data_IF_113063895935
#
_entry.id   IF_113063895935
#
_cell.length_a   1.000
_cell.length_b   1.000
_cell.length_c   1.000
_cell.angle_alpha   90.00
_cell.angle_beta   90.00
_cell.angle_gamma   90.00
#
_symmetry.space_group_name_H-M   'P 1'
#
loop_
_entity.id
_entity.type
_entity.pdbx_description
1 polymer ?
#
# COMPACT_ATOMS: atom_id res chain seq x y z
N UNK A 1 -1.93 -34.10 -13.54
CA UNK A 1 -1.52 -32.71 -13.35
C UNK A 1 -1.82 -32.40 -12.13
N UNK A 2 -0.62 -31.67 -11.19
CA UNK A 2 -0.67 -31.06 -9.97
C UNK A 2 -1.43 -29.47 -10.38
N UNK A 3 -1.97 -29.50 -9.26
CA UNK A 3 -2.48 -27.37 -9.50
C UNK A 3 -1.80 -27.00 -8.19
N UNK A 4 -1.56 -25.59 -8.48
CA UNK A 4 -1.17 -25.17 -7.44
C UNK A 4 -1.65 -24.45 -6.60
N UNK A 5 -2.12 -24.89 -5.16
CA UNK A 5 -3.16 -24.66 -3.79
C UNK A 5 -2.72 -22.74 -3.80
N UNK A 6 -3.27 -21.66 -3.77
CA UNK A 6 -2.46 -20.35 -3.12
C UNK A 6 -3.39 -21.16 -1.59
N UNK A 7 -2.10 -20.63 -0.76
CA UNK A 7 -2.63 -20.62 0.77
C UNK A 7 -2.37 -18.85 1.05
N UNK A 8 -2.71 -18.07 2.09
CA UNK A 8 -2.44 -17.36 2.19
C UNK A 8 -1.40 -17.24 3.40
N UNK A 9 -0.22 -16.25 3.09
CA UNK A 9 0.75 -16.35 4.06
C UNK A 9 0.55 -15.37 5.12
N UNK A 10 -0.30 -15.79 6.30
CA UNK A 10 -0.49 -15.14 7.60
C UNK A 10 0.04 -15.67 8.72
N UNK A 11 1.33 -14.86 9.57
CA UNK A 11 1.83 -15.11 10.69
C UNK A 11 1.09 -14.70 12.21
N UNK A 12 -0.19 -14.25 11.87
CA UNK A 12 -0.61 -13.42 13.16
C UNK A 12 -1.41 -14.77 13.95
N UNK A 13 -2.45 -14.42 15.11
CA UNK A 13 -3.51 -14.94 15.59
C UNK A 13 -4.56 -15.90 15.07
N UNK A 14 -4.54 -15.60 13.62
CA UNK A 14 -5.98 -16.55 12.94
C UNK A 14 -5.47 -17.13 11.77
N UNK A 15 -4.09 -17.59 12.00
CA UNK A 15 -3.37 -18.14 11.06
C UNK A 15 -3.99 -19.33 10.81
N UNK A 16 -4.30 -19.77 12.10
CA UNK A 16 -4.14 -21.67 11.52
C UNK A 16 -6.31 -21.50 11.13
N UNK A 17 -6.95 -20.74 10.87
CA UNK A 17 -7.74 -20.08 10.06
C UNK A 17 -8.00 -20.25 8.89
N UNK A 18 -6.83 -19.20 8.58
CA UNK A 18 -6.47 -18.75 7.43
C UNK A 18 -5.57 -19.43 6.24
N UNK A 19 -5.36 -20.51 6.55
CA UNK A 19 -4.94 -21.86 6.26
C UNK A 19 -5.51 -22.42 5.41
N UNK A 20 -6.55 -21.71 4.63
CA UNK A 20 -7.22 -22.44 3.74
C UNK A 20 -7.70 -21.57 2.22
N UNK A 21 -7.37 -22.22 0.93
CA UNK A 21 -7.23 -21.88 0.09
C UNK A 21 -8.47 -20.53 -0.38
N UNK A 22 -9.72 -21.10 0.68
CA UNK A 22 -11.13 -20.36 0.65
C UNK A 22 -11.05 -19.20 1.26
N UNK A 23 -9.85 -18.77 2.18
CA UNK A 23 -9.42 -17.12 2.50
C UNK A 23 -8.39 -16.41 1.71
N UNK A 24 -7.87 -17.07 0.87
CA UNK A 24 -6.80 -16.70 0.34
C UNK A 24 -7.08 -15.37 -0.97
N UNK A 25 -8.20 -15.09 -1.06
CA UNK A 25 -8.50 -13.75 -1.74
C UNK A 25 -8.81 -12.70 -1.16
N UNK A 26 -9.18 -13.20 0.13
CA UNK A 26 -10.18 -12.47 1.14
C UNK A 26 -8.66 -11.56 1.96
N UNK A 27 -8.12 -12.54 2.20
CA UNK A 27 -6.91 -11.98 3.10
C UNK A 27 -5.53 -11.73 1.95
N UNK A 28 -5.64 -12.07 0.58
CA UNK A 28 -4.81 -10.92 -0.14
C UNK A 28 -5.33 -9.69 -0.34
N UNK A 29 -6.37 -9.46 -0.39
CA UNK A 29 -7.34 -7.83 -0.66
C UNK A 29 -6.78 -6.79 0.64
N UNK A 30 -6.96 -7.88 1.78
CA UNK A 30 -6.68 -6.75 2.84
C UNK A 30 -5.10 -6.36 3.02
N UNK A 31 -4.26 -7.44 2.59
CA UNK A 31 -3.00 -7.06 3.00
C UNK A 31 -2.35 -6.14 1.83
N UNK A 32 -2.93 -6.33 0.68
CA UNK A 32 -2.79 -5.18 -0.58
C UNK A 32 -3.39 -3.98 0.28
N UNK A 33 -4.40 -3.57 0.52
CA UNK A 33 -5.13 -3.06 1.07
C UNK A 33 -4.42 -1.96 2.39
N UNK A 34 -3.81 -2.89 2.61
CA UNK A 34 -2.77 -2.15 4.16
C UNK A 34 -1.26 -1.61 3.46
N UNK A 35 -0.99 -2.30 2.34
CA UNK A 35 0.18 -1.93 1.30
C UNK A 35 -0.05 -0.98 0.78
N UNK A 36 -1.31 -0.68 0.08
CA UNK A 36 -2.01 0.67 -0.89
C UNK A 36 -2.15 2.02 0.51
N UNK A 37 -2.51 1.60 0.88
CA UNK A 37 -2.94 3.03 2.28
C UNK A 37 -1.56 3.32 3.12
N UNK A 38 -0.22 2.30 3.53
CA UNK A 38 0.76 2.61 3.69
C UNK A 38 2.19 3.14 2.56
N UNK A 39 1.92 3.04 1.48
CA UNK A 39 2.37 3.56 -0.40
C UNK A 39 1.34 5.12 -0.13
N UNK A 40 0.44 4.95 0.16
CA UNK A 40 -0.61 6.61 0.09
C UNK A 40 0.14 7.52 1.04
N UNK A 41 0.37 6.97 1.69
CA UNK A 41 0.93 7.99 3.10
C UNK A 41 1.95 8.36 2.64
N UNK A 42 3.26 7.44 2.33
CA UNK A 42 4.48 7.49 1.76
C UNK A 42 4.72 8.76 1.10
N UNK A 43 3.63 8.54 -0.15
CA UNK A 43 3.28 9.48 -1.36
C UNK A 43 3.03 10.67 -1.50
N UNK A 44 2.40 11.13 -0.04
CA UNK A 44 1.43 12.22 0.35
C UNK A 44 2.95 12.66 1.30
N UNK A 45 3.62 12.22 2.25
CA UNK A 45 4.88 12.75 2.75
C UNK A 45 5.87 13.36 1.45
N UNK A 46 6.19 12.60 0.77
CA UNK A 46 7.36 12.94 -0.52
C UNK A 46 6.89 14.23 -1.48
N UNK A 47 5.75 14.47 -1.48
CA UNK A 47 5.15 15.32 -2.46
C UNK A 47 5.21 16.63 -1.55
N UNK A 48 4.93 16.65 0.07
CA UNK A 48 4.83 18.04 0.33
C UNK A 48 5.58 18.83 0.33
N UNK A 49 7.28 18.65 0.84
CA UNK A 49 8.10 19.71 0.95
C UNK A 49 8.35 20.22 -0.73
N UNK A 50 8.75 19.10 -1.63
CA UNK A 50 8.67 19.43 -2.59
C UNK A 50 8.01 20.16 -3.75
N UNK A 51 6.78 20.27 -3.10
CA UNK A 51 5.82 20.73 -3.98
C UNK A 51 5.43 21.92 -3.18
N UNK A 52 5.62 22.45 -1.95
CA UNK A 52 5.39 23.53 -1.49
C UNK A 52 6.74 24.76 -1.96
N UNK A 53 7.92 23.58 -2.08
CA UNK A 53 9.48 24.87 -2.79
C UNK A 53 9.13 24.97 -4.08
N UNK A 54 8.87 24.10 -4.85
CA UNK A 54 8.20 24.26 -6.12
C UNK A 54 7.17 25.40 -6.45
N UNK A 55 6.12 25.89 -5.13
CA UNK A 55 5.28 26.63 -5.58
C UNK A 55 5.69 28.01 -4.85
N UNK A 56 6.95 28.00 -4.39
CA UNK A 56 8.05 29.22 -3.90
C UNK A 56 8.16 29.68 -5.17
N UNK A 57 9.04 28.71 -5.78
CA UNK A 57 10.15 29.16 -6.58
C UNK A 57 8.87 29.65 -7.97
N UNK A 58 8.07 28.95 -7.77
CA UNK A 58 6.87 29.35 -9.36
C UNK A 58 6.60 31.05 -8.32
N UNK A 59 5.86 31.35 -7.57
CA UNK A 59 5.69 32.45 -6.96
C UNK A 59 6.99 33.58 -7.31
N UNK A 60 8.15 33.21 -7.20
CA UNK A 60 8.86 34.06 -7.30
C UNK A 60 9.23 34.47 -8.87
N UNK A 61 9.19 33.12 -9.38
CA UNK A 61 9.45 33.59 -10.86
C UNK A 61 7.89 34.12 -11.81
N UNK A 62 7.03 34.56 -10.97
CA UNK A 62 5.90 34.95 -11.45
C UNK A 62 5.49 36.94 -10.80
N UNK A 63 6.55 36.96 -9.63
CA UNK A 63 6.06 38.09 -8.84
C UNK A 63 7.61 38.91 -9.32
N UNK A 64 8.96 39.01 -9.48
CA UNK A 64 9.92 39.27 -9.85
C UNK A 64 10.60 38.96 -10.88
#
# INVERSE_FOLDING_TARGET
MPVRLGIPRYTGSLSDVVRSPRYATGVGLLLEGVVQTQRGLVARQGGSLKQIAKRMRQWFQRNF
#
